data_IF_592509638155
#
_entry.id   IF_592509638155
#
_cell.length_a   1.000
_cell.length_b   1.000
_cell.length_c   1.000
_cell.angle_alpha   90.00
_cell.angle_beta   90.00
_cell.angle_gamma   90.00
#
_symmetry.space_group_name_H-M   'P 1'
#
loop_
_entity.id
_entity.type
_entity.pdbx_description
1 polymer ?
#
# COMPACT_ATOMS: atom_id res chain seq x y z
N UNK A 1 1.51 9.58 -14.32
CA UNK A 1 2.03 10.71 -12.99
C UNK A 1 2.74 10.27 -11.57
N UNK A 2 3.84 11.16 -11.17
CA UNK A 2 4.44 10.57 -10.00
C UNK A 2 3.54 10.37 -9.35
N UNK A 3 2.41 10.45 -8.68
CA UNK A 3 1.38 10.43 -7.94
C UNK A 3 0.31 9.37 -8.23
N UNK A 4 0.21 8.72 -9.79
CA UNK A 4 -0.35 7.43 -9.99
C UNK A 4 0.66 6.22 -9.12
N UNK A 5 2.04 6.47 -9.53
CA UNK A 5 3.04 5.54 -9.17
C UNK A 5 2.99 5.39 -7.52
N UNK A 6 2.98 6.67 -6.75
CA UNK A 6 2.91 6.96 -5.49
C UNK A 6 1.82 6.03 -5.03
N UNK A 7 0.65 6.38 -5.66
CA UNK A 7 -1.02 5.79 -4.99
C UNK A 7 -0.51 4.05 -5.81
N UNK A 8 0.21 4.03 -6.49
CA UNK A 8 0.11 2.47 -7.02
C UNK A 8 0.61 1.84 -5.82
N UNK A 9 2.09 1.63 -5.42
CA UNK A 9 2.47 1.85 -4.18
C UNK A 9 2.12 1.43 -3.15
N UNK A 10 1.66 2.58 -2.64
CA UNK A 10 0.10 2.28 -1.32
C UNK A 10 -0.76 1.07 -1.51
N UNK A 11 -1.43 1.03 -2.58
CA UNK A 11 -2.36 0.14 -2.96
C UNK A 11 -1.56 -1.05 -2.86
N UNK A 12 -0.66 -1.11 -3.23
CA UNK A 12 0.20 -2.76 -3.69
C UNK A 12 0.84 -3.03 -2.27
N UNK A 13 1.43 -2.59 -1.80
CA UNK A 13 1.69 -2.63 -0.15
C UNK A 13 0.54 -3.24 0.82
N UNK A 14 -0.26 -2.33 1.04
CA UNK A 14 -1.66 -2.51 1.65
C UNK A 14 -1.94 -3.79 1.08
N UNK A 15 -2.29 -4.44 -0.15
CA UNK A 15 -2.66 -5.63 -0.47
C UNK A 15 -1.83 -6.64 0.24
N UNK A 16 -0.58 -6.20 -0.11
CA UNK A 16 0.45 -7.32 -0.10
C UNK A 16 0.18 -7.63 2.21
N UNK A 17 0.53 -6.39 2.65
CA UNK A 17 0.01 -6.48 4.34
C UNK A 17 -1.11 -6.97 4.40
N UNK A 18 -2.20 -7.00 3.55
CA UNK A 18 -4.01 -7.85 3.90
C UNK A 18 -3.38 -9.11 3.75
N UNK A 19 -2.78 -9.17 2.41
CA UNK A 19 -2.64 -10.77 2.21
C UNK A 19 -1.46 -11.53 2.96
N UNK A 20 -0.83 -11.20 3.97
CA UNK A 20 0.29 -12.04 4.59
C UNK A 20 -0.64 -12.06 5.95
N UNK A 21 -1.70 -11.54 6.77
CA UNK A 21 -2.38 -12.17 7.32
C UNK A 21 -3.44 -11.31 7.33
N UNK A 22 -4.76 -12.03 6.47
CA UNK A 22 -6.19 -11.58 6.37
C UNK A 22 -6.79 -11.49 7.86
N UNK A 23 -6.55 -11.53 9.07
CA UNK A 23 -6.90 -11.83 9.78
C UNK A 23 -6.49 -10.06 10.99
N UNK A 24 -5.33 -9.54 10.59
CA UNK A 24 -4.82 -8.49 11.11
C UNK A 24 -4.90 -6.97 10.19
N UNK A 25 -5.31 -7.41 8.88
CA UNK A 25 -5.44 -6.34 8.08
C UNK A 25 -6.76 -6.52 6.71
N UNK A 26 -7.65 -6.19 6.81
CA UNK A 26 -8.86 -5.88 6.15
C UNK A 26 -8.52 -4.48 5.01
N UNK A 27 -8.54 -4.74 4.02
CA UNK A 27 -8.57 -3.22 2.87
C UNK A 27 -10.17 -3.48 1.78
N UNK A 28 -10.26 -2.60 1.35
CA UNK A 28 -11.59 -2.24 0.70
C UNK A 28 -11.03 -0.97 -0.24
N UNK A 29 -10.91 -1.44 -1.36
CA UNK A 29 -10.50 -0.72 -2.77
C UNK A 29 -11.91 -0.05 -3.77
N UNK A 30 -12.08 0.81 -3.42
CA UNK A 30 -13.18 1.90 -4.32
C UNK A 30 -12.37 2.35 -5.18
N UNK A 31 -12.54 2.66 -6.21
CA UNK A 31 -11.61 3.81 -7.49
C UNK A 31 -10.46 4.02 -6.65
N UNK A 32 -10.57 5.27 -6.62
CA UNK A 32 -9.51 5.99 -5.94
C UNK A 32 -9.58 6.73 -3.75
N UNK A 33 -10.45 5.64 -4.00
CA UNK A 33 -10.69 5.43 -2.07
C UNK A 33 -10.50 3.69 -1.61
N UNK A 34 -9.02 4.11 -0.63
CA UNK A 34 -9.10 2.78 0.15
C UNK A 34 -9.57 2.77 1.34
N UNK A 35 -9.83 1.94 2.07
CA UNK A 35 -10.24 1.65 3.10
C UNK A 35 -9.66 0.62 3.89
N UNK A 36 -8.64 0.96 5.47
CA UNK A 36 -8.23 0.00 5.81
C UNK A 36 -8.26 -0.31 7.34
N UNK A 37 -8.53 -1.77 7.74
CA UNK A 37 -9.17 -1.95 9.13
C UNK A 37 -8.35 -2.98 9.47
N UNK A 38 -7.48 -2.66 10.33
CA UNK A 38 -6.63 -3.31 11.04
C UNK A 38 -5.17 -2.88 11.01
N UNK A 39 -4.02 -3.83 11.37
CA UNK A 39 -2.50 -3.16 11.81
C UNK A 39 -2.33 -2.65 10.15
N UNK A 40 -1.36 -1.49 10.00
CA UNK A 40 -0.40 -1.43 9.26
C UNK A 40 1.26 -1.19 9.40
N UNK A 41 1.96 -1.68 8.88
CA UNK A 41 3.10 -2.20 9.07
C UNK A 41 4.35 -0.23 8.47
N UNK A 42 3.82 0.72 9.32
CA UNK A 42 4.57 1.81 8.50
C UNK A 42 5.81 1.85 7.79
N UNK A 43 6.50 0.88 8.30
CA UNK A 43 7.93 0.78 7.42
C UNK A 43 8.01 0.65 6.37
N UNK A 44 7.46 -0.70 6.01
CA UNK A 44 7.20 -1.59 4.75
C UNK A 44 6.46 -0.31 3.84
N UNK A 45 4.82 -0.11 4.02
CA UNK A 45 4.27 1.15 3.88
C UNK A 45 5.76 2.24 3.21
N UNK A 46 6.08 2.73 3.98
CA UNK A 46 7.39 3.89 3.95
C UNK A 46 8.38 3.76 3.03
N UNK A 47 8.74 2.14 2.88
CA UNK A 47 9.70 1.83 2.10
C UNK A 47 9.34 1.34 0.74
N UNK A 48 8.22 0.90 0.49
CA UNK A 48 7.67 0.64 -1.25
C UNK A 48 7.12 2.20 -1.57
N UNK A 49 6.48 3.29 -1.09
CA UNK A 49 6.75 4.63 -1.36
C UNK A 49 8.22 5.21 -1.89
N UNK A 50 8.71 5.11 -1.30
CA UNK A 50 10.45 5.58 -1.35
C UNK A 50 10.86 4.64 -2.38
N UNK A 51 10.72 3.47 -2.75
CA UNK A 51 10.79 3.11 -3.79
C UNK A 51 10.47 3.58 -5.46
N UNK A 52 8.98 3.36 -5.22
CA UNK A 52 8.84 3.86 -6.24
C UNK A 52 8.74 5.32 -6.98
N UNK A 53 9.03 6.44 -5.61
CA UNK A 53 9.31 7.64 -5.94
C UNK A 53 11.33 7.89 -6.28
N UNK A 54 11.79 7.25 -6.04
CA UNK A 54 13.38 7.19 -6.21
C UNK A 54 13.35 6.26 -7.58
N UNK A 55 12.21 6.07 -8.44
CA UNK A 55 12.56 5.21 -9.58
C UNK A 55 13.31 3.58 -9.56
N UNK A 56 12.98 3.03 -8.67
CA UNK A 56 13.68 1.58 -8.27
C UNK A 56 12.73 0.79 -9.56
N UNK A 57 12.92 -0.36 -9.96
CA UNK A 57 12.22 -1.36 -11.14
C UNK A 57 10.83 -1.43 -10.06
#
# INVERSE_FOLDING_TARGET
MMEEKVREAIVSELERQSESDPSRLRIELDEDRLIANGDIDLLALATAIVGAVAGAP
#
